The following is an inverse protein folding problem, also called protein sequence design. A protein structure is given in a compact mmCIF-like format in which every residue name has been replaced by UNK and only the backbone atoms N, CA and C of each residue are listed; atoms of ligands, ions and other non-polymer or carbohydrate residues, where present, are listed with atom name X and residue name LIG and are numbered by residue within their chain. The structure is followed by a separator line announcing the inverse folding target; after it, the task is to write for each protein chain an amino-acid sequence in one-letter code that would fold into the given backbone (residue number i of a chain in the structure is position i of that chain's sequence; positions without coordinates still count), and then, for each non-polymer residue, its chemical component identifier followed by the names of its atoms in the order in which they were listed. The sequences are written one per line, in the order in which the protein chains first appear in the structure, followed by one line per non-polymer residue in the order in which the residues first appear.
data_IF_885476140488
#
_entry.id   IF_885476140488
#
_cell.length_a   1.000
_cell.length_b   1.000
_cell.length_c   1.000
_cell.angle_alpha   90.00
_cell.angle_beta   90.00
_cell.angle_gamma   90.00
#
_symmetry.space_group_name_H-M   'P 1'
#
loop_
_entity.id
_entity.type
_entity.pdbx_description
1 polymer ?
#
# COMPACT_ATOMS: atom_id res chain seq x y z
N UNK A 1 -7.56 -23.91 11.22
CA UNK A 1 -7.93 -22.42 11.04
C UNK A 1 -6.85 -21.96 10.02
N UNK A 2 -6.69 -22.12 9.09
CA UNK A 2 -5.49 -21.06 8.20
C UNK A 2 -4.86 -19.40 8.79
N UNK A 3 -3.91 -19.66 8.89
CA UNK A 3 -3.55 -17.64 8.55
C UNK A 3 -4.06 -17.08 8.22
N UNK A 4 -4.86 -17.13 6.40
CA UNK A 4 -4.93 -16.83 5.38
C UNK A 4 -6.72 -16.07 6.42
N UNK A 5 -7.27 -16.71 6.64
CA UNK A 5 -8.71 -17.41 6.70
C UNK A 5 -8.72 -16.20 8.54
N UNK A 6 -7.67 -16.01 9.26
CA UNK A 6 -6.95 -15.05 10.25
C UNK A 6 -7.50 -13.75 9.76
N UNK A 7 -6.57 -13.56 8.85
CA UNK A 7 -6.46 -12.43 8.47
C UNK A 7 -7.40 -11.46 7.44
N UNK A 8 -7.92 -12.12 6.40
CA UNK A 8 -9.04 -11.91 5.90
C UNK A 8 -9.94 -11.49 7.55
N UNK A 9 -10.57 -12.31 8.08
CA UNK A 9 -11.94 -12.37 9.12
C UNK A 9 -11.05 -10.80 9.95
N UNK A 10 -9.91 -10.63 10.35
CA UNK A 10 -9.25 -9.59 11.30
C UNK A 10 -9.33 -8.10 10.41
N UNK A 11 -9.32 -8.55 8.83
CA UNK A 11 -8.81 -6.76 7.82
C UNK A 11 -10.52 -6.59 7.63
N UNK A 12 -11.58 -7.74 7.55
CA UNK A 12 -12.99 -7.59 7.62
C UNK A 12 -13.59 -6.31 8.89
N UNK A 13 -13.25 -7.00 9.59
CA UNK A 13 -13.54 -5.71 11.46
C UNK A 13 -12.91 -4.71 11.41
N UNK A 14 -11.71 -4.17 10.79
CA UNK A 14 -11.17 -3.08 10.49
C UNK A 14 -12.30 -1.87 9.93
N UNK A 15 -12.28 -0.74 10.29
CA UNK A 15 -13.22 0.21 10.06
C UNK A 15 -12.24 0.72 8.53
N UNK A 16 -13.74 1.12 7.02
CA UNK A 16 -12.53 0.98 5.86
C UNK A 16 -11.44 1.90 5.65
N UNK A 17 -10.79 3.15 6.74
CA UNK A 17 -9.99 3.91 6.96
C UNK A 17 -8.48 2.92 6.98
N UNK A 18 -8.95 2.45 7.81
CA UNK A 18 -7.45 1.56 8.74
C UNK A 18 -7.83 -0.10 7.70
N UNK A 19 -8.81 -0.57 6.79
CA UNK A 19 -8.13 -1.33 5.84
C UNK A 19 -7.39 -0.83 4.84
N UNK A 20 -7.85 0.57 4.14
CA UNK A 20 -7.23 1.61 3.33
C UNK A 20 -5.82 1.54 3.85
N UNK A 21 -5.23 1.87 5.35
CA UNK A 21 -3.87 2.31 5.42
C UNK A 21 -3.08 0.90 5.72
N UNK A 22 -4.15 -0.31 6.27
CA UNK A 22 -3.30 -1.20 6.14
C UNK A 22 -2.62 -1.78 4.56
N UNK A 23 -3.69 -1.52 3.65
CA UNK A 23 -3.20 -1.67 2.66
C UNK A 23 -1.99 -1.05 1.68
N UNK A 24 -2.13 0.10 2.20
CA UNK A 24 -1.00 1.33 1.71
C UNK A 24 0.14 0.46 2.20
N UNK A 25 0.24 0.61 3.81
CA UNK A 25 1.88 -0.35 4.27
C UNK A 25 1.78 -1.19 3.60
N UNK A 26 1.17 -2.15 3.08
CA UNK A 26 1.61 -3.44 2.80
C UNK A 26 2.38 -3.20 1.16
N UNK A 27 1.41 -2.41 0.54
CA UNK A 27 1.72 -1.74 -0.84
C UNK A 27 3.09 -0.67 -0.72
N UNK A 28 3.28 -0.22 0.65
CA UNK A 28 4.86 0.10 0.86
C UNK A 28 6.13 -0.90 0.29
N UNK A 29 5.75 -1.16 1.84
CA UNK A 29 6.93 -1.93 2.15
C UNK A 29 7.10 -3.17 0.31
N UNK A 30 5.65 -3.56 -0.22
CA UNK A 30 6.35 -4.30 -1.22
C UNK A 30 6.73 -3.35 -2.18
N UNK A 31 6.23 -2.11 -2.74
CA UNK A 31 7.42 -1.84 -3.51
C UNK A 31 8.64 -1.23 -2.99
N UNK A 32 9.05 -0.70 -1.73
CA UNK A 32 10.36 -1.02 -1.04
C UNK A 32 11.02 -2.32 -1.22
N UNK A 33 10.42 -3.39 -1.32
CA UNK A 33 11.79 -4.55 -1.47
C UNK A 33 11.58 -4.59 -2.98
N UNK A 34 11.03 -4.39 -3.75
CA UNK A 34 11.18 -4.50 -5.60
C UNK A 34 11.58 -3.90 -5.68
N UNK A 35 11.95 -2.69 -5.50
CA UNK A 35 13.01 -1.64 -5.21
C UNK A 35 14.33 -1.69 -4.94
N UNK A 36 14.87 -2.20 -3.74
CA UNK A 36 15.46 -2.87 -3.48
C UNK A 36 16.33 -4.13 -4.18
N UNK A 37 15.18 -5.22 -4.74
CA UNK A 37 15.72 -6.33 -5.86
C UNK A 37 16.17 -5.48 -7.14
N UNK A 38 15.28 -4.70 -7.56
CA UNK A 38 15.36 -3.95 -8.62
C UNK A 38 17.10 -3.21 -8.61
N UNK A 39 17.12 -2.42 -7.50
CA UNK A 39 18.87 -2.34 -7.34
C UNK A 39 19.67 -2.68 -7.33
N UNK A 40 19.81 -3.95 -6.68
CA UNK A 40 20.71 -5.02 -6.51
C UNK A 40 20.90 -5.75 -7.42
N UNK A 41 19.85 -5.84 -8.76
CA UNK A 41 20.54 -6.80 -10.09
C UNK A 41 20.51 -5.53 -11.41
N UNK A 42 20.46 -4.59 -11.02
CA UNK A 42 20.58 -3.41 -11.98
C UNK A 42 21.37 -1.75 -11.40
N UNK A 43 22.61 -2.32 -11.01
CA UNK A 43 23.22 -1.54 -10.31
C UNK A 43 24.06 0.09 -11.32
N UNK A 44 22.96 0.23 -12.15
CA UNK A 44 23.50 1.26 -12.90
C UNK A 44 23.43 2.67 -12.83
N UNK A 45 22.33 2.75 -11.61
CA UNK A 45 22.30 4.39 -11.53
C UNK A 45 22.36 4.40 -10.31
N UNK A 46 23.31 5.28 -9.76
CA UNK A 46 23.39 6.18 -8.30
C UNK A 46 21.98 6.91 -8.02
N UNK A 47 21.02 6.41 -7.46
CA UNK A 47 20.25 7.77 -7.32
C UNK A 47 20.30 7.84 -5.46
N UNK A 48 19.84 9.25 -5.09
CA UNK A 48 19.79 9.56 -3.26
C UNK A 48 18.65 8.13 -2.73
N UNK A 49 19.20 8.22 -1.54
CA UNK A 49 17.75 7.30 -1.00
C UNK A 49 16.59 8.30 -0.95
N UNK A 50 16.83 9.49 -0.88
CA UNK A 50 15.73 10.81 -1.14
C UNK A 50 14.61 10.21 -2.45
N UNK A 51 15.72 10.06 -3.41
CA UNK A 51 15.01 9.60 -4.72
C UNK A 51 13.97 8.46 -4.72
N UNK A 52 14.84 7.74 -3.85
CA UNK A 52 14.22 6.09 -3.74
C UNK A 52 12.78 5.75 -2.76
N UNK A 53 13.02 6.81 -1.61
CA UNK A 53 11.96 6.95 -0.29
C UNK A 53 10.56 7.42 -1.42
N UNK A 54 11.02 8.85 -1.62
CA UNK A 54 10.06 9.75 -2.92
C UNK A 54 9.08 8.67 -4.03
N UNK A 55 10.22 7.62 -4.28
CA UNK A 55 9.87 7.12 -5.77
C UNK A 55 8.35 6.34 -5.41
N UNK A 56 9.24 5.10 -4.50
CA UNK A 56 8.53 4.24 -3.65
C UNK A 56 7.04 4.61 -2.95
N UNK A 57 7.19 5.83 -2.06
CA UNK A 57 6.03 6.56 -1.74
C UNK A 57 4.93 6.97 -3.08
N UNK A 58 5.34 7.70 -4.13
CA UNK A 58 4.93 8.18 -5.16
C UNK A 58 4.06 6.81 -5.79
N UNK A 59 4.66 5.61 -6.24
CA UNK A 59 4.48 4.19 -6.49
C UNK A 59 2.82 3.59 -5.71
N UNK A 60 3.27 3.66 -4.33
CA UNK A 60 2.49 3.15 -3.46
C UNK A 60 0.89 4.24 -3.11
N UNK A 61 1.37 5.20 -3.75
CA UNK A 61 0.13 6.30 -3.91
C UNK A 61 -0.52 5.73 -4.75
N UNK A 62 -0.01 5.70 -5.91
CA UNK A 62 -1.07 5.36 -7.35
C UNK A 62 -1.31 3.59 -7.23
N UNK A 63 -0.60 2.68 -6.32
CA UNK A 63 -1.14 1.62 -6.76
C UNK A 63 -2.53 1.79 -5.71
N UNK A 64 -2.16 2.02 -4.24
CA UNK A 64 -3.45 2.26 -3.69
C UNK A 64 -4.43 2.78 -3.89
N UNK A 65 -4.98 3.67 -4.97
CA UNK A 65 -5.94 4.49 -5.53
C UNK A 65 -6.16 3.67 -6.75
N UNK A 66 -5.28 2.73 -7.45
CA UNK A 66 -6.00 2.02 -8.58
C UNK A 66 -6.14 0.82 -7.93
N UNK A 67 -5.98 0.19 -7.26
CA UNK A 67 -6.26 -1.12 -6.57
C UNK A 67 -7.05 -1.48 -5.79
N UNK A 68 -7.13 0.24 -4.93
CA UNK A 68 -7.96 0.01 -3.41
C UNK A 68 -9.35 1.44 -3.60
N UNK A 69 -9.62 1.98 -4.80
CA UNK A 69 -10.48 2.65 -5.32
C UNK A 69 -12.15 2.43 -4.62
N UNK A 70 -12.56 1.26 -4.55
CA UNK A 70 -13.76 0.48 -3.68
C UNK A 70 -13.56 1.13 -2.04
N UNK A 71 -12.38 0.94 -2.05
CA UNK A 71 -12.29 0.77 -0.46
C UNK A 71 -12.42 2.50 0.14
N UNK A 72 -11.75 3.24 -1.02
CA UNK A 72 -11.18 4.92 -0.77
C UNK A 72 -12.81 5.53 -1.10
N UNK A 73 -13.30 4.90 -2.33
CA UNK A 73 -15.09 5.60 -2.51
C UNK A 73 -15.73 5.53 -0.56
N UNK A 74 -15.90 4.00 -0.10
CA UNK A 74 -16.39 4.14 0.83
C UNK A 74 -16.23 4.55 2.18
N UNK A 75 -14.81 5.39 2.34
CA UNK A 75 -14.53 6.14 3.32
C UNK A 75 -15.11 7.33 2.94
N UNK A 76 -14.84 7.82 1.72
CA UNK A 76 -15.03 9.22 1.56
C UNK A 76 -16.88 9.52 1.29
N UNK A 77 -17.46 8.28 1.16
CA UNK A 77 -18.85 7.86 1.23
C UNK A 77 -19.73 7.93 2.49
N UNK A 78 -18.77 7.64 3.49
CA UNK A 78 -19.22 7.31 5.35
C UNK A 78 -18.81 8.94 5.29
N UNK A 79 -18.07 9.89 5.04
CA UNK A 79 -17.46 11.14 5.89
C UNK A 79 -18.94 12.27 5.29
N UNK A 80 -19.83 11.93 3.87
CA UNK A 80 -20.45 12.83 3.45
C UNK A 80 -22.03 12.54 3.91
N UNK A 81 -21.85 12.06 4.76
CA UNK A 81 -23.33 11.66 5.93
C UNK A 81 -23.64 11.95 6.92
N UNK A 82 -22.15 12.37 7.63
CA UNK A 82 -22.10 12.83 9.22
C UNK A 82 -22.30 14.58 8.82
#
# INVERSE_FOLDING_TARGET
MNLFNRFKNWKGSLSPLKRLFVSFVIFWFFNLILHVVIFHFMPRIDYSLSYHLVYTFFLTILFTLLFKWKELKDVFKRQSTQ
#
